data_IF_243390167055
#
_entry.id   IF_243390167055
#
_cell.length_a   1.000
_cell.length_b   1.000
_cell.length_c   1.000
_cell.angle_alpha   90.00
_cell.angle_beta   90.00
_cell.angle_gamma   90.00
#
_symmetry.space_group_name_H-M   'P 1'
#
loop_
_entity.id
_entity.type
_entity.pdbx_description
1 polymer ?
#
# COMPACT_ATOMS: atom_id res chain seq x y z
N UNK A 1 -22.19 36.11 -10.85
CA UNK A 1 -22.55 34.41 -10.98
C UNK A 1 -21.62 33.13 -11.80
N UNK A 2 -21.28 32.41 -10.60
CA UNK A 2 -19.94 31.72 -11.49
C UNK A 2 -20.44 30.40 -13.16
N UNK A 3 -19.76 30.85 -14.01
CA UNK A 3 -20.07 30.12 -15.24
C UNK A 3 -20.47 28.29 -14.98
N UNK A 4 -21.12 27.82 -15.23
CA UNK A 4 -21.56 26.35 -15.50
C UNK A 4 -20.15 25.39 -15.91
N UNK A 5 -19.93 24.58 -14.98
CA UNK A 5 -18.74 23.81 -15.45
C UNK A 5 -18.80 22.53 -16.74
N UNK A 6 -18.62 21.93 -17.29
CA UNK A 6 -18.36 21.12 -18.13
C UNK A 6 -18.58 19.80 -17.58
N UNK A 7 -17.78 19.40 -16.66
CA UNK A 7 -18.09 18.10 -15.91
C UNK A 7 -19.31 18.16 -14.79
N UNK A 8 -19.57 19.44 -14.60
CA UNK A 8 -21.14 19.12 -13.74
C UNK A 8 -22.03 19.42 -14.24
N UNK A 9 -22.12 19.96 -16.08
CA UNK A 9 -23.25 20.04 -16.42
C UNK A 9 -23.21 18.60 -17.49
N UNK A 10 -22.02 17.90 -17.70
CA UNK A 10 -22.00 16.44 -18.12
C UNK A 10 -22.85 15.56 -16.94
N UNK A 11 -21.96 15.46 -16.04
CA UNK A 11 -22.73 14.65 -14.83
C UNK A 11 -24.00 15.03 -14.39
N UNK A 12 -24.73 15.75 -14.61
CA UNK A 12 -26.71 16.47 -14.36
C UNK A 12 -26.82 16.24 -15.65
N UNK A 13 -27.00 16.34 -16.83
CA UNK A 13 -27.42 16.07 -18.16
C UNK A 13 -27.54 13.79 -18.47
N UNK A 14 -25.96 13.51 -18.01
CA UNK A 14 -26.46 11.99 -17.68
C UNK A 14 -27.16 11.83 -16.60
N UNK A 15 -27.45 12.18 -15.39
CA UNK A 15 -28.32 11.89 -14.41
C UNK A 15 -29.87 12.01 -14.68
N UNK A 16 -29.84 13.48 -15.26
CA UNK A 16 -31.17 13.75 -16.28
C UNK A 16 -31.87 12.78 -16.93
N UNK A 17 -31.08 11.95 -18.04
CA UNK A 17 -31.16 10.60 -18.68
C UNK A 17 -31.57 9.50 -17.58
N UNK A 18 -31.20 9.40 -16.73
CA UNK A 18 -31.20 8.31 -15.68
C UNK A 18 -30.25 7.19 -16.33
N UNK A 19 -29.20 7.79 -16.58
CA UNK A 19 -27.91 6.62 -17.27
C UNK A 19 -26.95 6.59 -16.20
N UNK A 20 -26.34 5.18 -15.70
CA UNK A 20 -25.27 5.05 -15.41
C UNK A 20 -24.02 5.26 -15.93
N UNK A 21 -22.79 5.85 -15.47
CA UNK A 21 -21.51 6.15 -16.44
C UNK A 21 -21.10 5.17 -17.37
N UNK A 22 -21.56 3.55 -17.23
CA UNK A 22 -21.14 2.70 -17.61
C UNK A 22 -22.05 2.68 -19.16
N UNK A 23 -23.20 3.48 -18.90
CA UNK A 23 -24.49 2.84 -19.64
C UNK A 23 -24.40 4.43 -20.95
N UNK A 24 -23.66 5.17 -20.07
CA UNK A 24 -23.76 6.69 -20.82
C UNK A 24 -22.39 6.32 -21.78
N UNK A 25 -21.69 6.47 -21.22
CA UNK A 25 -19.98 6.03 -21.88
C UNK A 25 -19.99 5.05 -23.16
N UNK A 26 -20.54 3.82 -23.13
CA UNK A 26 -20.98 3.03 -24.23
C UNK A 26 -22.23 3.94 -25.24
N UNK A 27 -23.02 4.60 -24.49
CA UNK A 27 -23.48 5.45 -25.68
C UNK A 27 -22.75 6.31 -26.22
N UNK A 28 -21.55 7.03 -25.79
CA UNK A 28 -20.95 8.31 -26.42
C UNK A 28 -19.42 7.23 -27.23
N UNK A 29 -19.40 6.29 -27.46
CA UNK A 29 -18.20 4.91 -27.65
C UNK A 29 -16.48 5.17 -26.78
N UNK A 30 -16.94 5.69 -25.51
CA UNK A 30 -15.30 6.35 -24.75
C UNK A 30 -15.54 5.07 -24.31
N UNK A 31 -14.33 5.07 -23.54
CA UNK A 31 -13.92 3.73 -22.40
C UNK A 31 -14.54 4.57 -21.42
N UNK A 32 -15.19 3.56 -20.39
CA UNK A 32 -15.85 4.12 -18.86
C UNK A 32 -15.04 5.01 -17.82
N UNK A 33 -13.51 4.19 -17.77
CA UNK A 33 -12.62 5.02 -17.30
C UNK A 33 -11.97 6.27 -17.63
N UNK A 34 -11.87 6.73 -18.78
CA UNK A 34 -11.96 7.93 -19.64
C UNK A 34 -13.29 8.94 -19.47
N UNK A 35 -14.39 7.93 -19.68
CA UNK A 35 -15.33 9.30 -19.04
C UNK A 35 -15.68 9.43 -17.79
N UNK A 36 -15.16 8.52 -16.88
CA UNK A 36 -14.97 8.63 -15.60
C UNK A 36 -14.07 10.20 -15.14
N UNK A 37 -12.96 10.27 -15.52
CA UNK A 37 -11.59 11.01 -15.79
C UNK A 37 -12.47 12.81 -16.23
N UNK A 38 -13.77 12.75 -17.33
CA UNK A 38 -14.05 13.75 -17.47
C UNK A 38 -14.91 14.27 -16.61
N UNK A 39 -16.25 13.54 -15.82
CA UNK A 39 -16.77 13.61 -14.86
C UNK A 39 -16.44 14.63 -13.59
N UNK A 40 -15.15 13.23 -13.04
CA UNK A 40 -13.91 14.26 -12.32
C UNK A 40 -13.17 15.85 -12.46
N UNK A 41 -13.17 16.01 -13.53
CA UNK A 41 -12.38 17.13 -14.09
C UNK A 41 -11.00 16.79 -14.30
N UNK A 42 -10.45 15.40 -13.77
CA UNK A 42 -9.10 15.25 -14.06
C UNK A 42 -8.72 15.32 -15.61
N UNK A 43 -9.51 15.14 -17.22
CA UNK A 43 -8.89 14.95 -18.46
C UNK A 43 -10.03 16.05 -18.97
N UNK A 44 -9.78 16.61 -19.88
CA UNK A 44 -10.65 17.31 -20.78
C UNK A 44 -10.50 16.27 -21.93
N UNK A 45 -12.02 16.05 -22.32
CA UNK A 45 -12.06 15.59 -23.65
C UNK A 45 -11.40 15.94 -25.26
N UNK A 46 -11.39 15.80 -26.08
CA UNK A 46 -10.84 16.25 -26.69
C UNK A 46 -11.83 16.42 -27.61
N UNK A 47 -11.56 17.07 -29.05
CA UNK A 47 -12.69 17.14 -29.93
C UNK A 47 -13.82 16.43 -30.56
N UNK A 48 -12.98 15.25 -30.49
CA UNK A 48 -13.94 14.14 -31.08
C UNK A 48 -15.00 13.78 -29.69
N UNK A 49 -14.33 13.28 -28.97
CA UNK A 49 -14.81 12.79 -27.61
C UNK A 49 -15.65 13.95 -27.02
N UNK A 50 -15.68 15.01 -27.34
CA UNK A 50 -17.02 16.31 -27.14
C UNK A 50 -18.06 15.74 -28.05
N UNK A 51 -17.82 15.36 -29.41
CA UNK A 51 -19.31 15.36 -30.41
C UNK A 51 -19.30 14.68 -30.49
N UNK A 52 -18.57 13.13 -29.47
CA UNK A 52 -19.46 12.17 -29.15
C UNK A 52 -20.00 11.72 -28.07
N UNK A 53 -19.91 12.82 -27.31
CA UNK A 53 -20.91 13.13 -26.17
C UNK A 53 -21.69 14.04 -26.11
N UNK A 54 -21.88 15.01 -26.98
CA UNK A 54 -23.18 15.76 -27.77
C UNK A 54 -24.42 15.18 -27.99
N UNK A 55 -23.37 14.28 -29.32
CA UNK A 55 -24.54 13.61 -30.22
C UNK A 55 -25.30 12.87 -29.36
N UNK A 56 -24.55 11.83 -28.11
CA UNK A 56 -25.14 10.95 -26.89
C UNK A 56 -25.91 11.60 -26.18
N UNK A 57 -25.73 13.29 -25.52
CA UNK A 57 -26.74 13.89 -24.97
C UNK A 57 -27.76 14.40 -26.20
N UNK A 58 -27.66 14.71 -27.04
CA UNK A 58 -28.61 15.37 -27.75
C UNK A 58 -28.88 16.68 -27.65
N UNK A 59 -27.83 17.30 -27.45
CA UNK A 59 -27.32 18.96 -27.35
C UNK A 59 -26.27 19.28 -28.56
N UNK A 60 -26.55 20.28 -28.88
CA UNK A 60 -25.63 21.19 -29.77
C UNK A 60 -23.65 21.16 -28.95
N UNK A 61 -23.33 20.60 -30.12
CA UNK A 61 -22.24 20.85 -29.20
C UNK A 61 -21.07 22.20 -29.02
N UNK A 62 -21.94 23.20 -29.54
CA UNK A 62 -21.54 24.58 -28.89
C UNK A 62 -21.93 24.78 -27.01
N UNK A 63 -23.05 24.13 -27.03
CA UNK A 63 -23.91 23.92 -25.29
C UNK A 63 -23.02 23.75 -24.52
N UNK A 64 -21.91 22.57 -24.64
CA UNK A 64 -21.04 21.74 -24.11
C UNK A 64 -19.47 22.88 -23.91
N UNK A 65 -18.97 23.86 -25.16
CA UNK A 65 -17.87 24.73 -25.17
C UNK A 65 -17.93 25.66 -24.69
N UNK A 66 -19.50 26.19 -24.50
CA UNK A 66 -19.33 27.17 -24.07
C UNK A 66 -19.41 27.06 -22.13
N UNK A 67 -19.19 25.97 -21.89
CA UNK A 67 -19.07 25.52 -20.60
C UNK A 67 -17.48 25.53 -19.96
N UNK A 68 -17.90 25.95 -19.13
CA UNK A 68 -16.04 26.36 -18.59
C UNK A 68 -15.34 24.89 -18.26
N UNK A 69 -14.14 24.67 -18.35
CA UNK A 69 -13.31 23.75 -18.62
C UNK A 69 -12.56 24.17 -17.58
N UNK A 70 -12.73 22.62 -16.49
CA UNK A 70 -11.37 23.10 -15.33
C UNK A 70 -9.88 22.56 -15.79
N UNK A 71 -9.24 23.35 -16.05
CA UNK A 71 -7.51 23.16 -16.25
C UNK A 71 -6.89 22.24 -14.92
N UNK A 72 -6.93 21.22 -14.96
CA UNK A 72 -5.96 19.79 -14.28
C UNK A 72 -5.31 20.70 -12.88
N UNK A 73 -4.71 21.79 -13.92
CA UNK A 73 -3.85 22.43 -12.71
C UNK A 73 -4.30 23.16 -11.24
N UNK A 74 -6.03 23.60 -11.94
CA UNK A 74 -6.92 23.79 -10.29
C UNK A 74 -6.77 22.74 -9.19
N UNK A 75 -7.03 21.35 -9.75
CA UNK A 75 -6.81 20.17 -8.78
C UNK A 75 -5.79 20.04 -7.86
N UNK A 76 -4.29 20.32 -9.15
CA UNK A 76 -2.81 20.37 -8.87
C UNK A 76 -2.42 21.36 -7.41
N UNK A 77 -3.11 22.82 -8.31
CA UNK A 77 -2.75 23.63 -7.57
C UNK A 77 -3.83 24.11 -5.94
N UNK A 78 -4.78 23.11 -5.83
CA UNK A 78 -5.85 23.10 -4.70
C UNK A 78 -5.24 22.19 -3.93
N UNK A 79 -4.38 20.39 -4.36
CA UNK A 79 -3.50 20.08 -3.65
C UNK A 79 -2.19 20.48 -3.66
N UNK A 80 -1.18 21.51 -3.82
CA UNK A 80 -0.29 22.22 -3.64
C UNK A 80 -1.07 23.45 -2.53
N UNK A 81 -1.68 23.84 -2.52
CA UNK A 81 -2.37 24.79 -1.75
C UNK A 81 -2.24 23.78 -0.09
N UNK A 82 -3.23 22.99 -0.30
CA UNK A 82 -3.32 21.79 1.12
C UNK A 82 -2.26 21.04 1.58
N UNK A 83 -1.02 20.99 0.50
CA UNK A 83 0.42 20.28 1.08
C UNK A 83 1.01 21.52 1.38
N UNK A 84 0.58 22.21 1.86
CA UNK A 84 1.49 23.85 2.31
C UNK A 84 1.18 23.69 4.05
N UNK A 85 0.06 23.18 3.95
CA UNK A 85 -0.20 23.07 5.33
C UNK A 85 -0.19 21.77 5.99
N UNK A 86 -0.52 20.64 5.32
CA UNK A 86 -0.73 19.04 5.31
C UNK A 86 0.22 18.91 4.30
N UNK A 87 2.15 18.77 4.62
CA UNK A 87 3.05 18.62 3.44
C UNK A 87 3.01 17.05 4.03
N UNK A 88 2.62 16.13 2.77
CA UNK A 88 2.84 14.78 2.48
C UNK A 88 3.97 14.45 3.14
N UNK A 89 3.94 13.79 4.69
CA UNK A 89 5.05 13.69 5.20
C UNK A 89 5.84 12.17 4.68
N UNK A 90 7.33 12.70 4.75
CA UNK A 90 7.93 11.94 3.84
C UNK A 90 7.80 10.92 4.80
N UNK A 91 8.26 9.56 3.85
CA UNK A 91 8.27 8.05 4.35
C UNK A 91 8.82 7.72 5.71
N UNK A 92 8.75 6.86 6.87
CA UNK A 92 9.10 6.89 7.65
C UNK A 92 9.48 5.27 7.54
N UNK A 93 11.00 5.15 7.77
CA UNK A 93 11.79 4.44 7.54
C UNK A 93 12.09 3.89 8.98
N UNK A 94 12.39 2.88 9.46
CA UNK A 94 12.48 2.56 11.38
C UNK A 94 14.01 2.96 11.04
N UNK A 95 14.59 3.58 12.63
CA UNK A 95 16.34 3.19 12.23
C UNK A 95 17.04 1.71 12.64
N UNK A 96 18.04 1.80 11.98
CA UNK A 96 18.25 0.54 12.20
C UNK A 96 19.68 0.64 12.82
N UNK A 97 20.55 0.11 13.43
CA UNK A 97 21.25 -0.33 14.30
C UNK A 97 22.42 -0.80 13.53
N UNK A 98 22.24 -1.50 12.79
CA UNK A 98 23.05 -2.11 11.17
C UNK A 98 22.70 -2.24 10.36
N UNK A 99 23.19 -1.74 8.96
CA UNK A 99 22.22 -1.90 7.80
C UNK A 99 22.23 -3.56 7.68
N UNK A 100 21.25 -3.74 6.87
CA UNK A 100 20.26 -4.43 6.48
C UNK A 100 21.13 -6.05 5.26
N UNK A 101 21.85 -5.20 4.78
CA UNK A 101 23.19 -6.42 4.02
C UNK A 101 23.39 -6.96 4.69
N UNK A 102 24.03 -6.75 6.12
CA UNK A 102 24.72 -7.01 7.39
C UNK A 102 23.49 -8.51 7.43
N UNK A 103 22.45 -7.88 8.02
CA UNK A 103 21.62 -9.27 8.19
C UNK A 103 21.22 -10.25 7.12
N UNK A 104 20.97 -9.48 6.39
CA UNK A 104 20.37 -10.53 4.89
C UNK A 104 22.21 -11.79 4.72
N UNK A 105 23.64 -11.01 5.29
CA UNK A 105 24.63 -12.02 4.81
C UNK A 105 24.12 -12.77 6.36
N UNK A 106 24.12 -12.29 7.25
CA UNK A 106 23.67 -13.44 8.69
C UNK A 106 22.40 -14.73 8.46
N UNK A 107 21.91 -14.19 7.93
CA UNK A 107 20.36 -15.35 7.20
C UNK A 107 20.93 -16.20 6.36
N UNK A 108 21.55 -15.61 4.97
CA UNK A 108 22.56 -16.64 4.28
C UNK A 108 22.81 -17.34 4.94
N UNK A 109 24.50 -16.91 5.92
CA UNK A 109 25.08 -18.07 6.54
C UNK A 109 24.26 -18.89 7.63
N UNK A 110 23.25 -18.47 8.38
CA UNK A 110 22.48 -19.41 9.21
C UNK A 110 21.42 -20.21 8.52
N UNK A 111 21.30 -19.94 6.89
CA UNK A 111 20.45 -20.37 7.09
C UNK A 111 20.27 -20.71 5.25
N UNK A 112 21.74 -21.40 4.98
CA UNK A 112 22.03 -21.24 3.26
C UNK A 112 21.38 -21.81 2.38
N UNK A 113 20.68 -23.00 2.68
CA UNK A 113 20.21 -24.06 1.60
C UNK A 113 18.79 -23.31 1.61
N UNK A 114 17.74 -22.62 2.62
CA UNK A 114 16.71 -22.33 2.73
C UNK A 114 16.80 -20.64 2.18
N UNK A 115 17.53 -19.84 2.67
CA UNK A 115 17.55 -18.70 1.47
C UNK A 115 18.44 -18.68 0.53
N UNK A 116 19.21 -19.49 -0.27
CA UNK A 116 19.08 -19.36 -1.77
C UNK A 116 17.92 -19.99 -2.05
N UNK A 117 16.90 -21.18 -1.63
CA UNK A 117 15.79 -21.12 -1.92
C UNK A 117 14.61 -20.29 -2.42
N UNK A 118 14.60 -19.76 -1.15
CA UNK A 118 13.58 -18.50 -1.25
C UNK A 118 14.20 -17.09 -2.21
N UNK A 119 15.48 -16.83 -1.88
CA UNK A 119 15.90 -16.38 -3.35
C UNK A 119 15.66 -16.05 -4.52
N UNK A 120 15.47 -17.51 -5.08
CA UNK A 120 15.67 -18.28 -6.38
C UNK A 120 14.42 -17.63 -6.61
N UNK A 121 12.80 -18.16 -5.95
CA UNK A 121 12.00 -18.12 -6.50
C UNK A 121 11.66 -16.88 -6.72
N UNK A 122 11.72 -15.83 -5.51
CA UNK A 122 11.70 -14.35 -5.58
C UNK A 122 12.33 -13.45 -6.54
N UNK A 123 13.39 -14.35 -7.13
CA UNK A 123 13.90 -13.74 -8.00
C UNK A 123 13.00 -13.94 -9.81
N UNK A 124 12.26 -14.88 -9.54
CA UNK A 124 11.27 -15.09 -10.50
C UNK A 124 10.05 -14.26 -10.66
N UNK A 125 10.15 -13.28 -9.32
CA UNK A 125 8.39 -12.59 -9.41
C UNK A 125 8.91 -11.43 -10.88
N UNK A 126 7.82 -10.95 -11.36
CA UNK A 126 7.36 -9.58 -11.76
C UNK A 126 7.89 -8.19 -11.73
N UNK A 127 8.00 -8.34 -9.99
CA UNK A 127 8.54 -7.32 -9.58
C UNK A 127 9.63 -7.52 -8.92
N UNK A 128 10.66 -8.40 -8.83
CA UNK A 128 11.73 -8.76 -8.46
C UNK A 128 12.79 -7.87 -7.55
N UNK A 129 12.69 -7.04 -8.58
CA UNK A 129 13.79 -5.60 -8.34
C UNK A 129 13.43 -4.82 -7.19
N UNK A 130 11.81 -4.38 -6.99
CA UNK A 130 11.19 -3.94 -6.45
C UNK A 130 11.62 -4.62 -4.91
N UNK A 131 11.23 -5.95 -4.90
CA UNK A 131 11.46 -6.60 -3.54
C UNK A 131 12.89 -6.54 -3.23
N UNK A 132 13.81 -6.65 -4.13
CA UNK A 132 15.05 -6.54 -3.53
C UNK A 132 15.71 -5.53 -2.73
N UNK A 133 15.16 -3.96 -3.39
CA UNK A 133 15.38 -3.03 -2.73
C UNK A 133 14.52 -2.68 -1.71
N UNK A 134 13.50 -3.35 -1.13
CA UNK A 134 12.35 -3.35 -0.43
C UNK A 134 13.05 -3.61 1.20
N UNK A 135 13.62 -5.11 0.78
CA UNK A 135 14.52 -5.76 1.56
C UNK A 135 15.96 -5.29 2.07
N UNK A 136 16.00 -4.74 1.15
CA UNK A 136 17.19 -4.01 1.73
C UNK A 136 17.26 -2.57 2.43
N UNK A 137 15.96 -1.73 2.50
CA UNK A 137 15.56 -0.96 3.27
C UNK A 137 14.99 -1.03 4.85
N UNK A 138 14.71 -2.32 4.49
CA UNK A 138 13.90 -2.92 5.55
C UNK A 138 14.10 -3.28 6.90
N UNK A 139 14.24 -2.25 8.16
CA UNK A 139 14.72 -2.98 9.27
C UNK A 139 14.44 -4.15 9.75
N UNK A 140 15.48 -5.68 9.76
CA UNK A 140 14.80 -6.21 10.30
C UNK A 140 15.99 -6.75 11.69
N UNK A 141 15.46 -7.23 13.05
CA UNK A 141 16.04 -7.17 13.77
C UNK A 141 16.60 -9.00 14.49
N UNK A 142 16.70 -9.83 13.31
CA UNK A 142 17.09 -11.22 13.51
C UNK A 142 17.30 -11.88 12.02
N UNK A 143 18.17 -12.88 11.93
CA UNK A 143 18.11 -13.67 10.83
C UNK A 143 16.72 -14.59 10.44
N UNK A 144 16.08 -14.61 11.32
CA UNK A 144 14.95 -15.58 11.45
C UNK A 144 13.34 -14.58 10.63
N UNK A 145 13.58 -13.44 11.37
CA UNK A 145 12.72 -12.10 10.69
C UNK A 145 13.08 -12.11 9.65
N UNK A 146 14.19 -12.14 9.03
CA UNK A 146 14.44 -12.11 7.37
C UNK A 146 14.42 -12.75 6.72
N UNK A 147 13.57 -15.01 7.09
CA UNK A 147 13.44 -16.00 6.55
C UNK A 147 11.73 -15.68 6.68
N UNK A 148 11.50 -15.17 7.75
CA UNK A 148 9.95 -14.38 8.05
C UNK A 148 9.70 -13.62 6.78
N UNK A 149 10.27 -12.82 6.60
CA UNK A 149 9.59 -11.83 5.62
C UNK A 149 9.51 -11.89 4.53
N UNK A 150 11.14 -13.02 3.65
CA UNK A 150 11.13 -13.48 2.43
C UNK A 150 10.08 -14.14 2.35
N UNK A 151 9.49 -15.26 3.50
CA UNK A 151 8.33 -15.74 3.20
C UNK A 151 7.12 -15.08 3.29
N UNK A 152 6.61 -14.11 3.52
CA UNK A 152 5.34 -13.22 3.07
C UNK A 152 5.63 -12.71 1.93
N UNK A 153 6.97 -12.55 1.39
CA UNK A 153 7.04 -12.09 0.06
C UNK A 153 6.29 -13.09 -0.89
N UNK A 154 7.04 -14.48 -0.76
CA UNK A 154 6.95 -15.30 -1.45
C UNK A 154 5.23 -16.22 -1.60
N UNK A 155 4.68 -15.63 -0.31
CA UNK A 155 3.05 -15.83 -0.45
C UNK A 155 2.25 -14.72 -1.04
N UNK A 156 2.63 -14.51 -2.41
CA UNK A 156 2.05 -12.94 -2.90
C UNK A 156 1.91 -11.73 -2.34
N UNK A 157 2.80 -11.62 -1.33
CA UNK A 157 3.38 -10.18 -0.34
C UNK A 157 3.53 -9.41 -1.20
N UNK A 158 2.85 -8.49 -1.44
CA UNK A 158 3.51 -6.72 -2.42
C UNK A 158 4.07 -6.04 -1.68
N UNK A 159 5.15 -5.54 -1.51
CA UNK A 159 6.07 -4.49 -0.77
C UNK A 159 5.31 -3.11 -1.10
N UNK A 160 5.45 -2.38 0.26
CA UNK A 160 4.74 -1.24 -0.44
C UNK A 160 5.25 0.37 0.55
N UNK A 161 4.84 0.75 0.76
CA UNK A 161 4.82 2.13 2.00
C UNK A 161 2.92 2.69 2.32
N UNK A 162 2.74 2.42 3.35
CA UNK A 162 0.78 2.31 4.04
C UNK A 162 1.25 3.01 5.38
N UNK A 163 0.44 4.27 5.22
CA UNK A 163 0.38 4.49 7.23
C UNK A 163 -0.86 3.62 7.61
N UNK A 164 -0.13 3.41 8.83
CA UNK A 164 -0.90 2.79 9.76
C UNK A 164 -2.41 3.13 10.38
N UNK A 165 -2.10 4.34 10.29
CA UNK A 165 -3.60 5.26 11.20
C UNK A 165 -4.39 5.36 9.55
N UNK A 166 -4.37 4.76 7.85
CA UNK A 166 -5.14 4.60 7.31
C UNK A 166 -6.09 3.48 8.01
N UNK A 167 -5.72 2.41 8.48
CA UNK A 167 -6.50 1.54 8.92
C UNK A 167 -7.29 1.19 9.92
N UNK A 168 -7.15 2.06 11.00
CA UNK A 168 -7.55 2.17 11.99
C UNK A 168 -6.74 2.49 13.39
N UNK A 169 -7.11 3.15 14.20
CA UNK A 169 -6.27 3.75 15.33
C UNK A 169 -5.85 2.01 16.04
N UNK A 170 -4.33 1.92 16.27
CA UNK A 170 -3.51 1.20 16.61
C UNK A 170 -4.04 1.47 18.62
N UNK A 171 -4.09 0.51 19.15
CA UNK A 171 -4.19 0.42 20.64
C UNK A 171 -3.15 1.59 21.45
N UNK A 172 -1.92 1.49 21.10
CA UNK A 172 -0.44 2.46 20.98
C UNK A 172 -0.51 2.89 20.13
N UNK A 173 -0.18 4.41 20.08
CA UNK A 173 0.30 5.13 19.02
C UNK A 173 1.75 4.57 18.42
N UNK A 174 1.93 3.96 17.20
CA UNK A 174 3.27 3.89 16.71
C UNK A 174 4.53 5.45 16.61
N UNK A 175 5.31 5.22 17.18
CA UNK A 175 6.56 6.23 17.57
C UNK A 175 8.03 5.90 17.21
N UNK A 176 8.77 6.88 16.56
CA UNK A 176 10.10 6.59 16.66
C UNK A 176 10.79 6.08 17.75
N UNK A 177 11.66 4.96 17.96
CA UNK A 177 12.12 4.28 19.04
C UNK A 177 13.41 5.42 19.77
N UNK A 178 13.99 6.36 18.46
CA UNK A 178 14.95 7.13 19.38
C UNK A 178 14.63 8.52 19.96
N UNK A 179 13.53 9.27 19.01
CA UNK A 179 13.34 10.61 19.47
C UNK A 179 11.94 10.52 19.91
N UNK A 180 10.94 9.52 20.10
CA UNK A 180 9.71 9.24 20.27
C UNK A 180 8.50 10.13 19.78
N UNK A 181 9.01 10.62 17.92
CA UNK A 181 8.06 11.40 17.49
C UNK A 181 6.97 10.35 17.19
N UNK A 182 5.77 10.85 16.90
CA UNK A 182 4.62 9.68 16.15
C UNK A 182 4.76 9.63 15.00
N UNK A 183 5.09 8.48 14.57
CA UNK A 183 5.37 8.07 13.05
C UNK A 183 3.76 7.16 12.39
N UNK A 184 2.66 7.13 13.31
CA UNK A 184 1.46 6.13 12.57
C UNK A 184 0.83 6.78 11.36
N UNK A 185 1.21 8.09 11.16
CA UNK A 185 0.56 8.84 10.50
C UNK A 185 1.32 8.95 9.14
N UNK A 186 2.39 8.51 9.21
CA UNK A 186 3.52 8.44 7.83
C UNK A 186 3.26 7.47 6.92
N UNK A 187 3.28 7.34 6.36
CA UNK A 187 3.60 6.19 5.06
C UNK A 187 5.43 4.87 5.61
N UNK A 188 4.96 3.92 6.31
CA UNK A 188 5.97 3.29 6.61
C UNK A 188 5.69 1.68 5.72
N UNK A 189 7.02 1.51 5.46
CA UNK A 189 7.62 0.25 4.96
C UNK A 189 6.45 -1.03 5.51
N UNK A 190 6.25 -1.65 4.47
CA UNK A 190 4.52 -2.67 4.53
C UNK A 190 5.09 -4.00 3.65
N UNK A 191 4.34 -5.04 4.10
CA UNK A 191 3.93 -6.23 3.15
C UNK A 191 2.62 -6.11 3.10
N UNK A 192 1.65 -6.59 1.91
CA UNK A 192 0.33 -5.98 1.60
C UNK A 192 0.11 -7.77 0.98
N UNK A 193 -0.36 -8.25 2.22
CA UNK A 193 -0.76 -9.51 1.84
C UNK A 193 -2.48 -9.56 1.88
N UNK A 194 -2.91 -10.07 0.68
CA UNK A 194 -4.58 -9.98 0.49
C UNK A 194 -4.91 -8.45 0.79
N UNK A 195 -4.28 -7.40 0.32
CA UNK A 195 -5.22 -5.80 0.78
C UNK A 195 -4.61 -5.65 2.38
N UNK A 196 -4.03 -6.36 3.12
CA UNK A 196 -3.87 -5.97 4.48
C UNK A 196 -2.45 -5.88 4.92
N UNK A 197 -2.42 -5.10 5.85
CA UNK A 197 -0.38 -4.52 5.81
C UNK A 197 0.03 -5.17 7.06
N UNK A 198 1.48 -5.63 6.73
CA UNK A 198 2.33 -6.35 7.31
C UNK A 198 3.42 -5.30 8.05
N UNK A 199 3.48 -4.24 8.98
CA UNK A 199 4.50 -3.63 8.69
C UNK A 199 5.28 -4.22 9.92
N UNK A 200 7.13 -3.83 9.80
CA UNK A 200 8.10 -4.46 9.94
C UNK A 200 8.58 -3.80 11.06
N UNK A 201 9.12 -4.34 12.39
CA UNK A 201 9.47 -3.23 13.43
C UNK A 201 8.93 -2.07 13.46
N UNK A 202 8.19 -2.24 13.87
CA UNK A 202 6.76 -1.44 14.41
C UNK A 202 7.15 -0.90 16.10
N UNK A 203 7.37 0.03 15.97
CA UNK A 203 7.94 0.67 17.79
C UNK A 203 6.30 1.02 18.20
N UNK A 204 6.00 0.62 19.51
CA UNK A 204 4.57 1.18 20.03
C UNK A 204 4.74 2.16 21.18
N UNK A 205 4.20 3.21 21.57
CA UNK A 205 4.51 3.76 22.58
C UNK A 205 3.36 3.30 23.66
N UNK A 206 3.83 2.18 24.56
CA UNK A 206 3.23 1.87 25.78
C UNK A 206 4.08 2.55 27.25
N UNK A 207 3.91 2.21 27.91
CA UNK A 207 4.58 3.01 29.11
C UNK A 207 5.81 2.90 29.07
N UNK A 208 6.46 1.63 28.26
CA UNK A 208 7.24 1.49 27.92
C UNK A 208 7.49 1.76 26.13
N UNK A 209 8.59 2.28 25.37
CA UNK A 209 8.61 1.81 24.12
C UNK A 209 8.73 0.19 23.98
N UNK A 210 8.12 -0.56 23.68
CA UNK A 210 8.33 -1.85 22.80
C UNK A 210 8.39 -1.34 20.82
N UNK A 211 9.12 -2.25 20.28
CA UNK A 211 9.26 -2.52 18.94
C UNK A 211 9.01 -4.35 19.21
N UNK A 212 7.96 -4.47 17.96
CA UNK A 212 7.23 -5.70 17.64
C UNK A 212 8.01 -5.73 16.30
N UNK A 213 7.58 -7.30 15.93
CA UNK A 213 8.74 -7.77 14.71
C UNK A 213 7.70 -7.32 13.66
N UNK A 214 6.31 -7.86 13.55
CA UNK A 214 5.16 -7.33 12.86
C UNK A 214 4.15 -7.22 13.69
N UNK A 215 3.76 -5.77 12.79
CA UNK A 215 2.26 -5.49 13.04
C UNK A 215 1.23 -5.27 12.28
N UNK A 216 0.29 -5.97 12.21
CA UNK A 216 -0.50 -6.41 11.32
C UNK A 216 -1.97 -6.29 11.35
N UNK A 217 -2.56 -6.00 10.20
CA UNK A 217 -4.30 -5.42 10.46
C UNK A 217 -5.08 -6.23 9.64
N UNK A 218 -6.19 -6.89 9.91
CA UNK A 218 -6.45 -8.30 9.19
C UNK A 218 -8.09 -7.91 9.79
N UNK A 219 -8.69 -6.47 9.88
CA UNK A 219 -10.06 -6.20 10.55
C UNK A 219 -9.48 -5.89 11.63
N UNK A 220 -8.72 -6.70 12.22
CA UNK A 220 -8.40 -6.00 13.91
C UNK A 220 -6.92 -5.88 13.94
N UNK A 221 -6.28 -5.43 14.86
CA UNK A 221 -4.58 -5.49 14.94
C UNK A 221 -4.60 -6.36 16.12
N UNK A 222 -2.91 -7.05 15.49
CA UNK A 222 -2.55 -8.18 15.92
C UNK A 222 -0.93 -8.04 16.09
N UNK A 223 -0.04 -8.40 16.73
CA UNK A 223 1.71 -8.75 16.65
C UNK A 223 1.83 -10.12 15.86
N UNK A 224 3.03 -10.08 15.60
CA UNK A 224 3.97 -11.39 15.38
C UNK A 224 5.26 -10.74 15.78
N UNK A 225 5.49 -12.17 16.58
CA UNK A 225 6.64 -11.82 17.61
C UNK A 225 7.91 -13.46 16.74
N UNK A 226 9.30 -12.64 16.48
CA UNK A 226 9.60 -13.93 15.53
C UNK A 226 11.00 -14.57 16.94
N UNK A 227 11.12 -15.50 17.38
CA UNK A 227 12.01 -15.89 18.24
C UNK A 227 12.25 -15.30 19.34
N UNK A 228 11.56 -14.76 20.26
CA UNK A 228 11.31 -13.64 21.16
C UNK A 228 10.40 -14.22 22.49
N UNK A 229 10.40 -14.32 23.96
CA UNK A 229 9.80 -14.59 24.83
C UNK A 229 9.28 -12.91 25.59
N UNK A 230 8.36 -12.27 25.60
CA UNK A 230 8.78 -11.40 26.70
C UNK A 230 7.58 -11.17 26.94
N UNK A 231 6.71 -11.46 27.94
CA UNK A 231 5.65 -11.91 28.82
C UNK A 231 5.08 -10.34 29.16
N UNK A 232 5.97 -9.34 29.74
CA UNK A 232 5.87 -7.73 29.90
C UNK A 232 5.09 -6.86 28.29
N UNK A 233 5.86 -7.51 27.42
CA UNK A 233 5.63 -6.74 26.25
C UNK A 233 4.54 -7.10 25.78
N UNK A 234 3.90 -8.32 25.95
CA UNK A 234 2.81 -9.22 25.45
C UNK A 234 1.61 -8.40 26.06
N UNK A 235 1.72 -7.93 27.30
CA UNK A 235 0.47 -7.22 28.29
C UNK A 235 0.41 -6.02 27.81
N UNK A 236 1.52 -5.30 27.68
CA UNK A 236 2.14 -3.96 27.16
C UNK A 236 1.17 -4.05 25.97
N UNK A 237 1.51 -4.49 24.85
CA UNK A 237 0.88 -4.05 23.62
C UNK A 237 -0.17 -4.03 23.07
N UNK A 238 -0.83 -4.88 24.48
CA UNK A 238 -2.55 -4.70 24.08
C UNK A 238 -3.78 -5.27 22.95
N UNK A 239 -2.89 -6.33 22.27
CA UNK A 239 -3.22 -6.93 21.24
C UNK A 239 -3.18 -8.40 21.16
N UNK A 240 -3.99 -9.16 20.48
CA UNK A 240 -3.26 -10.56 20.41
C UNK A 240 -1.75 -10.89 19.43
N UNK A 241 -0.88 -11.33 19.90
CA UNK A 241 0.53 -11.79 20.11
C UNK A 241 0.43 -13.47 19.54
N UNK A 242 0.93 -13.11 18.11
CA UNK A 242 1.11 -14.75 17.60
C UNK A 242 2.57 -14.83 17.69
N UNK A 243 3.04 -15.91 18.24
CA UNK A 243 5.18 -15.98 18.22
C UNK A 243 5.15 -17.21 17.73
N UNK A 244 6.20 -16.93 16.97
CA UNK A 244 6.76 -18.16 15.85
C UNK A 244 8.00 -18.18 16.34
N UNK A 245 8.23 -19.82 16.66
CA UNK A 245 9.81 -20.14 17.09
C UNK A 245 10.40 -19.94 15.82
N UNK A 246 11.81 -19.96 15.71
CA UNK A 246 12.66 -20.67 14.79
C UNK A 246 12.66 -21.40 13.89
N UNK A 247 11.96 -22.81 14.24
CA UNK A 247 11.74 -23.57 13.80
C UNK A 247 10.52 -23.58 13.13
N UNK A 248 9.12 -23.22 13.90
CA UNK A 248 8.19 -22.89 13.09
C UNK A 248 8.63 -21.70 11.84
N UNK A 249 8.85 -20.81 11.79
CA UNK A 249 9.68 -19.82 10.78
C UNK A 249 10.21 -20.48 9.30
N UNK A 250 11.19 -21.76 9.98
CA UNK A 250 11.72 -22.27 8.76
C UNK A 250 10.93 -23.29 8.29
N UNK A 251 10.38 -24.03 9.31
CA UNK A 251 9.16 -24.67 8.62
C UNK A 251 7.86 -24.23 7.61
N UNK A 252 7.44 -23.10 7.88
CA UNK A 252 6.40 -22.30 7.08
C UNK A 252 7.00 -22.17 5.95
N UNK A 253 8.41 -21.60 6.13
CA UNK A 253 8.82 -21.46 4.70
C UNK A 253 9.42 -22.50 3.58
N UNK A 254 10.05 -23.98 4.07
CA UNK A 254 9.91 -24.74 3.49
C UNK A 254 9.05 -25.50 2.86
N UNK A 255 7.54 -25.52 4.04
CA UNK A 255 6.11 -26.00 3.41
C UNK A 255 5.77 -25.02 1.97
N UNK A 256 6.16 -23.94 1.78
CA UNK A 256 5.63 -22.80 1.29
C UNK A 256 6.84 -23.48 -0.50
N UNK A 257 7.97 -23.75 0.01
CA UNK A 257 8.71 -23.65 -1.50
C UNK A 257 8.22 -25.06 -2.23
N UNK A 258 8.15 -25.78 -1.37
CA UNK A 258 7.74 -27.53 -1.53
C UNK A 258 6.29 -27.65 -2.32
N UNK A 259 5.41 -26.51 -1.81
CA UNK A 259 4.07 -26.06 -2.81
C UNK A 259 4.60 -25.99 -3.93
N UNK A 260 5.10 -24.57 -4.26
CA UNK A 260 5.47 -23.81 -5.19
C UNK A 260 6.41 -25.08 -6.29
N UNK A 261 7.02 -25.71 -5.61
CA UNK A 261 7.80 -26.69 -6.54
C UNK A 261 7.04 -27.82 -7.31
N UNK A 262 5.88 -28.12 -6.56
CA UNK A 262 4.81 -29.19 -6.93
C UNK A 262 3.73 -28.05 -7.59
N UNK A 263 3.59 -27.43 -8.18
CA UNK A 263 2.79 -26.57 -9.01
C UNK A 263 3.39 -26.28 -10.16
N UNK A 264 4.44 -25.84 -10.15
CA UNK A 264 5.77 -25.65 -11.17
C UNK A 264 6.07 -26.85 -12.29
N UNK A 265 4.90 -28.48 -11.71
CA UNK A 265 4.92 -29.44 -12.23
C UNK A 265 4.21 -30.12 -13.04
N UNK A 266 2.98 -28.80 -12.97
CA UNK A 266 1.52 -29.88 -13.29
C UNK A 266 1.30 -28.65 -14.45
#
# INVERSE_FOLDING_TARGET
>A
MFKPLFHHTLRHQREQLKLSQSAFARRCCIDRGRYAMFELAMRNPTDLELRQIASALGTDLDDLQRCGFRPARYHETLRNNASRYHPNPPPYFPSQDRPNVVRLKAARRKFPALMSALEAHLARRSDAELVAFFCEELACGSAQEFVYLLTLLLRGGLPGLSPPNRYARPPHPLVDPTNREPVGHRAVPAILMDGFPHFIQASLATPRIYTVDVLRWTGSWSVVEVDGRNPEKDQAVAVPVERLTTDQVIELAWRLLGRLARMEQR
#
